data_IF_696725961432
#
_entry.id   IF_696725961432
#
_cell.length_a   1.000
_cell.length_b   1.000
_cell.length_c   1.000
_cell.angle_alpha   90.00
_cell.angle_beta   90.00
_cell.angle_gamma   90.00
#
_symmetry.space_group_name_H-M   'P 1'
#
loop_
_entity.id
_entity.type
_entity.pdbx_description
1 polymer ?
#
# COMPACT_ATOMS: atom_id res chain seq x y z
N UNK A 1 -1.79 30.24 17.33
CA UNK A 1 -3.16 29.96 17.59
C UNK A 1 -3.37 29.12 16.00
N UNK A 2 -3.30 29.65 14.80
CA UNK A 2 -3.12 29.65 13.12
C UNK A 2 -2.73 28.03 13.06
N UNK A 3 -1.14 27.96 13.45
CA UNK A 3 -0.56 26.49 12.74
C UNK A 3 -1.30 25.57 13.93
N UNK A 4 -1.86 25.59 15.09
CA UNK A 4 -2.54 24.42 15.65
C UNK A 4 -3.40 23.86 15.15
N UNK A 5 -4.45 24.90 13.96
CA UNK A 5 -5.26 24.70 13.94
C UNK A 5 -5.05 23.82 12.04
N UNK A 6 -4.11 24.19 11.72
CA UNK A 6 -3.62 23.63 10.43
C UNK A 6 -2.84 22.23 10.77
N UNK A 7 -2.73 22.15 11.70
CA UNK A 7 -2.15 21.06 11.71
C UNK A 7 -2.94 20.25 12.02
N UNK A 8 -4.08 20.26 13.02
CA UNK A 8 -5.18 19.36 13.26
C UNK A 8 -6.25 19.36 12.02
N UNK A 9 -6.51 19.72 11.45
CA UNK A 9 -7.01 20.44 10.01
C UNK A 9 -6.17 18.98 8.98
N UNK A 10 -4.97 19.21 9.04
CA UNK A 10 -4.22 18.19 8.18
C UNK A 10 -4.31 16.73 9.08
N UNK A 11 -4.23 16.71 10.19
CA UNK A 11 -4.29 15.17 11.00
C UNK A 11 -5.81 14.57 10.76
N UNK A 12 -6.62 15.39 11.22
CA UNK A 12 -8.25 15.14 10.62
C UNK A 12 -8.70 14.43 9.31
N UNK A 13 -7.82 15.18 8.49
CA UNK A 13 -8.32 15.19 7.04
C UNK A 13 -7.43 14.09 6.42
N UNK A 14 -6.40 13.97 6.83
CA UNK A 14 -5.25 12.64 6.11
C UNK A 14 -5.95 11.52 6.91
N UNK A 15 -5.99 11.71 8.22
CA UNK A 15 -6.33 10.58 9.06
C UNK A 15 -7.57 9.82 8.42
N UNK A 16 -8.79 10.50 8.45
CA UNK A 16 -10.10 10.36 8.20
C UNK A 16 -9.88 9.37 6.36
N UNK A 17 -9.37 9.75 5.63
CA UNK A 17 -8.50 9.20 4.56
C UNK A 17 -8.37 7.77 4.39
N UNK A 18 -6.76 7.60 5.27
CA UNK A 18 -6.49 6.64 5.88
C UNK A 18 -7.45 5.55 6.34
N UNK A 19 -8.72 6.09 7.57
CA UNK A 19 -9.57 4.94 7.65
C UNK A 19 -10.49 4.79 6.70
N UNK A 20 -11.16 5.30 5.85
CA UNK A 20 -11.81 5.46 4.52
C UNK A 20 -11.11 4.44 3.63
N UNK A 21 -9.94 4.55 3.27
CA UNK A 21 -9.51 3.13 2.68
C UNK A 21 -9.24 2.60 3.12
N UNK A 22 -9.07 2.19 4.60
CA UNK A 22 -9.51 0.70 5.17
C UNK A 22 -10.71 0.08 5.01
N UNK A 23 -11.57 0.64 5.20
CA UNK A 23 -13.31 0.20 4.86
C UNK A 23 -13.15 -0.01 3.72
N UNK A 24 -12.95 0.60 2.96
CA UNK A 24 -13.02 -0.07 1.29
C UNK A 24 -12.45 -0.79 1.04
N UNK A 25 -11.10 -1.41 1.79
CA UNK A 25 -10.35 -2.66 1.58
C UNK A 25 -11.28 -3.87 2.56
N UNK A 26 -11.92 -3.33 3.62
CA UNK A 26 -12.68 -4.74 4.19
C UNK A 26 -13.86 -5.06 3.41
N UNK A 27 -14.98 -3.47 2.75
CA UNK A 27 -15.64 -4.26 1.61
C UNK A 27 -15.79 -4.92 0.79
N UNK A 28 -14.86 -4.29 -0.07
CA UNK A 28 -14.11 -5.45 -0.99
C UNK A 28 -13.70 -6.94 -0.76
N UNK A 29 -13.04 -7.37 0.09
CA UNK A 29 -12.47 -8.18 0.94
C UNK A 29 -13.64 -8.89 1.62
N UNK A 30 -14.43 -8.37 2.01
CA UNK A 30 -15.99 -9.38 2.24
C UNK A 30 -16.64 -9.46 1.05
N UNK A 31 -17.08 -8.62 -0.01
CA UNK A 31 -17.42 -9.36 -1.01
C UNK A 31 -16.76 -10.19 -2.02
N UNK A 32 -15.16 -10.21 -2.01
CA UNK A 32 -14.52 -11.24 -2.35
C UNK A 32 -14.92 -12.30 -2.14
N UNK A 33 -14.52 -12.26 -0.66
CA UNK A 33 -14.76 -13.88 0.22
C UNK A 33 -16.29 -14.18 -0.46
N UNK A 34 -17.16 -13.47 -0.42
CA UNK A 34 -18.85 -13.92 -0.56
C UNK A 34 -18.55 -14.89 -2.11
N UNK A 35 -18.21 -14.34 -2.25
CA UNK A 35 -18.32 -14.44 -4.04
C UNK A 35 -17.66 -15.26 -4.68
N UNK A 36 -15.95 -15.69 -3.83
CA UNK A 36 -14.87 -16.76 -4.19
C UNK A 36 -15.28 -17.89 -3.36
N UNK A 37 -15.95 -17.78 -2.56
CA UNK A 37 -16.15 -18.88 -1.53
C UNK A 37 -17.53 -20.06 -1.91
N UNK A 38 -18.21 -19.49 -2.98
CA UNK A 38 -19.38 -20.03 -3.44
C UNK A 38 -18.90 -21.52 -4.54
N UNK A 39 -18.86 -22.47 -3.41
CA UNK A 39 -18.50 -24.01 -4.31
C UNK A 39 -17.04 -24.24 -3.39
N UNK A 40 -16.82 -23.82 -2.47
CA UNK A 40 -16.26 -24.44 -1.68
C UNK A 40 -16.82 -24.97 -0.25
N UNK A 41 -17.25 -26.00 -0.08
CA UNK A 41 -17.89 -26.50 1.31
C UNK A 41 -17.06 -26.84 2.54
N UNK A 42 -15.96 -26.39 2.67
CA UNK A 42 -15.64 -26.13 4.02
C UNK A 42 -15.90 -25.43 5.10
N UNK A 43 -15.83 -25.26 6.26
CA UNK A 43 -16.07 -24.40 6.68
C UNK A 43 -15.55 -23.25 7.32
N UNK A 44 -14.32 -22.71 6.93
CA UNK A 44 -13.20 -21.90 6.22
C UNK A 44 -12.89 -21.27 5.19
N UNK A 45 -13.90 -21.87 4.35
CA UNK A 45 -13.46 -21.05 3.00
C UNK A 45 -13.63 -20.06 2.40
N UNK A 46 -14.10 -19.48 3.12
CA UNK A 46 -14.63 -18.12 3.17
C UNK A 46 -13.73 -16.92 3.43
N UNK A 47 -12.94 -17.60 5.21
CA UNK A 47 -11.33 -16.98 5.44
C UNK A 47 -10.55 -16.81 4.76
N UNK A 48 -10.10 -18.27 4.41
CA UNK A 48 -9.00 -17.89 3.01
C UNK A 48 -9.21 -17.12 2.13
N UNK A 49 -10.42 -17.26 1.46
CA UNK A 49 -10.48 -16.59 0.23
C UNK A 49 -10.32 -14.88 0.93
N UNK A 50 -11.07 -14.77 2.13
CA UNK A 50 -10.58 -13.16 2.76
C UNK A 50 -9.75 -12.52 2.59
N UNK A 51 -8.30 -13.53 3.83
CA UNK A 51 -7.59 -13.40 3.54
C UNK A 51 -6.65 -13.30 2.46
N UNK A 52 -6.39 -13.61 1.28
CA UNK A 52 -5.90 -13.99 0.12
C UNK A 52 -5.99 -12.18 -0.89
N UNK A 53 -7.52 -12.20 -0.50
CA UNK A 53 -8.08 -11.05 -0.95
C UNK A 53 -7.37 -9.42 -0.18
N UNK A 54 -7.46 -9.89 1.01
CA UNK A 54 -7.04 -9.16 1.80
C UNK A 54 -5.41 -8.76 1.52
N UNK A 55 -4.49 -9.43 1.51
CA UNK A 55 -3.11 -9.42 0.87
C UNK A 55 -3.09 -8.83 -0.53
N UNK A 56 -3.75 -8.99 -1.19
CA UNK A 56 -3.66 -8.47 -2.32
C UNK A 56 -4.36 -7.06 -2.81
N UNK A 57 -5.48 -7.28 -1.98
CA UNK A 57 -6.08 -5.44 -2.50
C UNK A 57 -5.51 -4.24 -0.99
N UNK A 58 -4.69 -5.25 0.02
CA UNK A 58 -3.83 -4.01 0.78
C UNK A 58 -2.66 -4.04 0.32
N UNK A 59 -1.72 -4.74 -0.50
CA UNK A 59 -0.99 -4.25 -1.19
C UNK A 59 -0.91 -3.56 -2.10
N UNK A 60 -2.05 -3.60 -3.13
CA UNK A 60 -2.91 -2.89 -4.35
C UNK A 60 -2.90 -1.20 -4.00
N UNK A 61 -3.42 -1.34 -2.84
CA UNK A 61 -4.10 -0.28 -2.04
C UNK A 61 -3.04 0.49 -1.66
N UNK A 62 -1.65 -0.10 -1.02
CA UNK A 62 -0.69 0.96 -0.96
C UNK A 62 0.57 1.11 -1.51
N UNK A 63 -0.02 1.35 -3.16
CA UNK A 63 0.46 1.33 -4.34
C UNK A 63 -0.08 2.44 -4.80
N UNK A 64 -1.39 2.13 -4.76
CA UNK A 64 -2.16 3.47 -5.32
C UNK A 64 -2.44 4.33 -4.56
N UNK A 65 -2.66 4.02 -3.23
CA UNK A 65 -2.73 5.37 -2.19
C UNK A 65 -1.79 6.62 -2.59
N UNK A 66 -0.39 6.44 -2.44
CA UNK A 66 0.22 7.59 -3.17
C UNK A 66 0.19 8.06 -4.23
N UNK A 67 -0.47 7.15 -5.10
CA UNK A 67 -0.40 8.20 -6.73
C UNK A 67 -1.90 9.07 -6.63
N UNK A 68 -2.70 8.13 -6.19
CA UNK A 68 -4.17 8.78 -6.31
C UNK A 68 -4.25 10.15 -5.47
N UNK A 69 -3.93 9.51 -3.58
CA UNK A 69 -3.98 10.13 -2.97
C UNK A 69 -2.89 11.44 -2.67
N UNK A 70 -2.03 10.86 -2.28
CA UNK A 70 -0.56 12.40 -2.73
C UNK A 70 -0.83 13.22 -4.08
N UNK A 71 -1.14 12.54 -5.01
CA UNK A 71 -1.19 13.44 -6.51
C UNK A 71 -2.60 14.46 -6.40
N UNK A 72 -3.45 14.30 -6.01
CA UNK A 72 -4.56 15.48 -5.90
C UNK A 72 -4.51 15.78 -4.48
N UNK A 73 -4.39 15.16 -3.45
CA UNK A 73 -4.92 15.88 -1.92
C UNK A 73 -3.17 16.34 -1.96
N UNK A 74 -2.42 16.27 -2.22
CA UNK A 74 -1.51 17.42 -1.42
C UNK A 74 -1.37 19.15 -2.36
N UNK A 75 -1.74 18.81 -3.53
CA UNK A 75 -1.66 20.19 -3.99
C UNK A 75 -3.20 21.04 -3.12
N UNK A 76 -4.45 19.49 -3.15
CA UNK A 76 -5.50 20.58 -2.55
C UNK A 76 -5.36 21.15 -1.26
N UNK A 77 -4.28 20.32 -0.20
CA UNK A 77 -4.22 21.04 0.76
C UNK A 77 -3.33 22.15 0.99
N UNK A 78 -2.55 22.24 0.17
CA UNK A 78 -1.63 22.90 -0.42
C UNK A 78 -2.61 24.39 -0.36
N UNK A 79 -3.57 24.77 -1.43
CA UNK A 79 -4.69 25.52 -1.81
C UNK A 79 -5.41 26.11 -1.06
N UNK A 80 -5.72 25.06 0.19
CA UNK A 80 -6.30 25.84 1.97
C UNK A 80 -5.28 25.99 2.77
N UNK A 81 -4.06 26.28 1.90
CA UNK A 81 -3.09 27.15 3.35
C UNK A 81 -2.69 26.20 4.07
N UNK A 82 -2.29 24.83 3.73
CA UNK A 82 -1.63 23.96 4.30
C UNK A 82 -0.15 24.69 4.39
N UNK A 83 0.60 24.42 5.19
CA UNK A 83 2.00 24.75 5.25
C UNK A 83 2.76 23.67 4.41
N UNK A 84 3.58 23.60 3.33
CA UNK A 84 4.27 23.03 2.40
C UNK A 84 4.84 21.49 3.34
N UNK A 85 5.91 21.95 4.35
CA UNK A 85 6.25 20.64 5.21
C UNK A 85 5.12 19.55 5.91
N UNK A 86 4.35 20.21 6.04
CA UNK A 86 3.02 19.91 6.79
C UNK A 86 1.78 19.04 6.01
N UNK A 87 1.75 19.13 4.24
CA UNK A 87 0.84 18.33 3.19
C UNK A 87 2.03 17.36 3.37
N UNK A 88 3.02 17.53 3.23
CA UNK A 88 3.93 16.08 3.31
C UNK A 88 4.14 15.08 4.15
N UNK A 89 4.27 15.97 5.45
CA UNK A 89 3.66 14.82 6.64
C UNK A 89 2.72 14.57 6.64
N UNK A 90 1.73 15.41 6.54
CA UNK A 90 0.10 14.80 6.42
C UNK A 90 -0.12 13.81 5.36
N UNK A 91 0.42 13.74 3.81
CA UNK A 91 0.45 12.71 3.16
C UNK A 91 1.00 10.94 4.40
N UNK A 92 2.41 11.45 4.40
CA UNK A 92 2.54 10.27 5.76
C UNK A 92 2.31 9.70 6.63
N UNK A 93 1.31 10.67 7.12
CA UNK A 93 0.01 10.09 8.22
C UNK A 93 -0.85 8.96 7.47
N UNK A 94 -1.13 9.62 6.19
CA UNK A 94 -2.46 9.10 5.58
C UNK A 94 -1.66 7.11 4.98
N UNK A 95 -0.43 7.59 4.12
CA UNK A 95 0.45 5.99 3.87
C UNK A 95 0.54 4.96 5.39
N UNK A 96 1.44 5.58 6.56
CA UNK A 96 0.84 4.95 7.78
C UNK A 96 -0.49 4.70 8.22
N UNK A 97 -1.42 5.31 8.40
CA UNK A 97 -2.87 4.93 9.00
C UNK A 97 -2.98 3.79 8.13
N UNK A 98 -2.91 4.11 6.95
CA UNK A 98 -3.70 2.95 6.15
C UNK A 98 -2.62 1.37 6.31
N UNK A 99 -2.07 1.65 6.13
CA UNK A 99 -0.56 0.55 5.98
C UNK A 99 -0.63 -0.22 7.33
N UNK A 100 -0.63 0.52 8.43
CA UNK A 100 -0.85 -0.47 9.75
C UNK A 100 -2.38 -0.82 9.94
N UNK A 101 -3.50 -0.68 9.42
CA UNK A 101 -4.77 -0.64 9.65
C UNK A 101 -5.19 -1.70 8.59
N UNK A 102 -4.59 -1.65 6.94
CA UNK A 102 -4.74 -2.60 6.60
C UNK A 102 -4.08 -4.02 7.05
N UNK A 103 -3.03 -4.02 7.54
CA UNK A 103 -2.15 -4.78 7.76
C UNK A 103 -2.57 -5.85 9.48
N UNK A 104 -3.26 -5.08 10.07
CA UNK A 104 -3.75 -5.65 11.35
C UNK A 104 -5.19 -6.39 10.73
N UNK A 105 -5.92 -5.96 9.71
CA UNK A 105 -6.70 -6.87 9.10
C UNK A 105 -6.17 -7.78 8.01
N UNK A 106 -5.55 -7.42 7.33
CA UNK A 106 -4.91 -9.18 6.66
C UNK A 106 -4.36 -10.18 7.82
N UNK A 107 -3.52 -9.31 9.04
CA UNK A 107 -3.54 -10.62 10.18
C UNK A 107 -4.69 -11.02 10.76
N UNK A 108 -5.89 -10.14 10.97
CA UNK A 108 -7.02 -10.69 11.28
C UNK A 108 -7.80 -11.57 10.44
N UNK A 109 -7.88 -11.75 9.23
CA UNK A 109 -8.10 -12.92 8.21
C UNK A 109 -7.42 -13.69 8.00
N UNK A 110 -6.31 -13.46 8.02
CA UNK A 110 -5.20 -14.65 8.41
C UNK A 110 -5.39 -15.80 9.47
N UNK A 111 -5.64 -15.39 10.78
CA UNK A 111 -5.59 -15.60 11.82
C UNK A 111 -7.27 -16.97 11.43
N UNK A 112 -8.39 -16.06 11.24
CA UNK A 112 -9.45 -16.82 11.04
C UNK A 112 -9.67 -17.73 9.94
N UNK A 113 -8.37 -17.47 8.71
CA UNK A 113 -8.46 -18.25 7.59
C UNK A 113 -7.73 -19.63 8.41
N UNK A 114 -6.53 -20.24 8.77
CA UNK A 114 -5.61 -21.27 8.95
C UNK A 114 -5.12 -21.25 9.83
N UNK A 115 -5.69 -21.06 10.95
CA UNK A 115 -4.74 -20.54 12.35
C UNK A 115 -3.55 -19.51 12.38
N UNK A 116 -2.86 -20.07 13.53
CA UNK A 116 -1.71 -18.69 12.96
C UNK A 116 -0.57 -18.67 11.88
N UNK A 117 -0.76 -17.87 10.90
CA UNK A 117 -0.02 -17.40 10.04
C UNK A 117 1.40 -17.51 9.97
N UNK A 118 2.12 -18.09 9.25
CA UNK A 118 3.77 -17.90 9.28
C UNK A 118 4.60 -16.34 9.36
N UNK A 119 4.90 -16.66 10.58
CA UNK A 119 5.85 -15.24 10.89
C UNK A 119 6.43 -15.11 9.86
N UNK A 120 7.11 -16.04 8.86
CA UNK A 120 7.94 -15.21 7.64
C UNK A 120 6.67 -14.47 6.52
N UNK A 121 5.65 -15.14 6.16
CA UNK A 121 4.72 -14.62 5.38
C UNK A 121 4.60 -13.40 5.98
N UNK A 122 3.86 -12.82 7.23
CA UNK A 122 3.64 -11.54 7.62
C UNK A 122 4.73 -10.51 7.53
N UNK A 123 5.93 -10.96 7.38
CA UNK A 123 6.80 -10.10 7.63
C UNK A 123 6.98 -9.57 6.26
N UNK A 124 7.49 -10.68 5.39
CA UNK A 124 7.36 -10.87 4.09
C UNK A 124 5.56 -9.60 3.18
N UNK A 125 4.62 -9.88 3.51
CA UNK A 125 3.23 -8.92 3.70
C UNK A 125 3.81 -7.27 3.98
N UNK A 126 4.47 -6.73 5.11
CA UNK A 126 4.80 -5.76 6.09
C UNK A 126 6.23 -5.22 5.02
N UNK A 127 7.01 -5.89 4.52
CA UNK A 127 7.97 -5.34 3.57
C UNK A 127 7.56 -4.92 2.05
N UNK A 128 6.47 -5.86 2.03
CA UNK A 128 5.85 -5.42 0.32
C UNK A 128 4.98 -4.24 0.47
N UNK A 129 4.00 -4.18 1.51
CA UNK A 129 2.97 -2.93 2.30
C UNK A 129 4.36 -1.56 1.47
N UNK A 130 5.81 -1.72 2.43
CA UNK A 130 6.39 -0.40 2.77
C UNK A 130 7.19 0.03 1.05
N UNK A 131 7.18 -0.91 0.63
CA UNK A 131 8.19 -1.36 -0.88
C UNK A 131 6.69 -0.51 -1.62
N UNK A 132 5.78 -0.81 -1.35
CA UNK A 132 4.32 -0.08 -2.35
C UNK A 132 4.22 1.12 -2.42
N UNK A 133 4.24 1.25 -0.75
CA UNK A 133 4.21 3.17 -0.37
C UNK A 133 5.11 3.59 -1.21
N UNK A 134 6.48 3.03 -0.77
CA UNK A 134 7.58 3.82 -1.27
C UNK A 134 7.56 4.47 -2.66
N UNK A 135 7.32 3.06 -3.22
CA UNK A 135 6.84 3.23 -5.37
C UNK A 135 6.24 4.14 -5.74
N UNK A 136 4.94 3.44 -4.82
CA UNK A 136 3.90 4.73 -5.15
C UNK A 136 4.10 6.37 -5.03
N UNK A 137 4.98 6.51 -3.74
CA UNK A 137 5.06 7.92 -3.54
C UNK A 137 6.09 8.55 -4.62
N UNK A 138 6.96 7.58 -5.60
CA UNK A 138 7.90 8.13 -6.20
C UNK A 138 7.08 8.50 -7.60
N UNK A 139 6.31 7.39 -7.93
CA UNK A 139 5.10 7.83 -9.13
C UNK A 139 4.56 9.30 -8.60
N UNK A 140 4.08 9.22 -7.47
CA UNK A 140 3.32 10.77 -6.58
C UNK A 140 4.25 12.30 -7.03
N UNK A 141 5.38 11.93 -6.98
CA UNK A 141 6.81 12.60 -6.93
C UNK A 141 6.62 13.47 -8.65
N UNK A 142 6.67 12.51 -9.64
CA UNK A 142 7.16 12.40 -10.77
C UNK A 142 5.55 13.13 -11.45
N UNK A 143 4.24 12.61 -11.09
CA UNK A 143 3.35 13.56 -11.54
C UNK A 143 3.29 14.75 -10.70
N UNK A 144 3.93 15.25 -9.50
CA UNK A 144 4.03 16.64 -9.34
C UNK A 144 4.88 17.40 -9.98
N UNK A 145 5.96 16.48 -9.97
CA UNK A 145 7.11 17.59 -11.09
C UNK A 145 6.71 17.69 -12.40
N UNK A 146 5.99 16.58 -13.18
CA UNK A 146 6.39 16.60 -14.95
C UNK A 146 5.18 16.81 -15.24
N UNK A 147 3.92 17.03 -14.29
CA UNK A 147 2.75 17.47 -14.54
C UNK A 147 2.11 16.18 -15.58
N UNK A 148 1.21 16.45 -16.63
CA UNK A 148 0.89 15.64 -17.53
C UNK A 148 1.58 14.39 -17.76
N UNK A 149 3.09 14.97 -17.96
CA UNK A 149 3.90 13.61 -18.57
C UNK A 149 3.97 12.85 -17.42
N UNK A 150 4.01 13.08 -16.43
CA UNK A 150 3.82 12.59 -14.76
C UNK A 150 2.81 11.63 -14.74
N UNK A 151 2.00 12.14 -15.03
CA UNK A 151 0.49 11.43 -14.78
C UNK A 151 0.31 10.57 -16.28
N UNK A 152 0.43 10.50 -17.41
CA UNK A 152 0.77 9.08 -18.18
C UNK A 152 1.13 8.06 -17.78
N UNK A 153 2.65 8.90 -17.10
CA UNK A 153 3.44 7.48 -16.20
C UNK A 153 2.88 6.92 -15.57
N UNK A 154 2.29 7.39 -14.59
CA UNK A 154 1.82 7.14 -13.00
C UNK A 154 0.47 5.93 -13.74
N UNK A 155 -0.09 6.48 -14.49
CA UNK A 155 -1.34 5.31 -15.05
C UNK A 155 -1.03 4.61 -15.52
N UNK A 156 0.13 4.28 -16.61
CA UNK A 156 0.50 3.31 -17.44
C UNK A 156 1.60 2.72 -16.49
N UNK A 157 2.32 2.54 -15.02
CA UNK A 157 2.91 1.82 -14.23
C UNK A 157 1.06 0.67 -13.44
N UNK A 158 0.87 2.02 -12.99
CA UNK A 158 -0.54 1.03 -12.16
C UNK A 158 -1.23 0.34 -13.24
N UNK A 159 -1.31 0.70 -14.26
CA UNK A 159 -2.12 -0.39 -14.97
C UNK A 159 -1.21 -1.63 -15.91
N UNK A 160 -0.15 -1.44 -15.50
CA UNK A 160 1.44 -2.79 -15.57
C UNK A 160 1.11 -3.22 -14.44
N UNK A 161 0.62 -2.97 -13.37
CA UNK A 161 0.97 -3.57 -11.78
C UNK A 161 -0.19 -4.03 -11.78
N UNK A 162 -1.72 -3.32 -12.29
CA UNK A 162 -2.75 -4.48 -11.97
C UNK A 162 -2.74 -5.37 -12.80
N UNK A 163 -2.82 -5.96 -14.00
CA UNK A 163 -2.27 -6.38 -15.36
C UNK A 163 -1.59 -7.74 -14.81
N UNK A 164 -0.13 -7.47 -13.80
CA UNK A 164 0.33 -8.39 -13.57
C UNK A 164 -0.50 -8.97 -12.66
N UNK A 165 -0.67 -8.31 -11.63
CA UNK A 165 -1.59 -9.14 -10.15
C UNK A 165 -2.43 -9.48 -11.14
N UNK A 166 -3.06 -9.06 -12.31
CA UNK A 166 -4.49 -9.64 -12.77
C UNK A 166 -4.27 -10.84 -13.67
N UNK A 167 -2.73 -10.71 -14.07
CA UNK A 167 -2.09 -12.22 -14.77
C UNK A 167 -1.72 -13.33 -14.31
N UNK A 168 -1.49 -13.09 -12.57
CA UNK A 168 -1.29 -13.77 -11.54
C UNK A 168 -2.47 -14.98 -11.22
N UNK A 169 -3.79 -14.04 -11.48
CA UNK A 169 -5.20 -14.60 -11.25
C UNK A 169 -5.64 -15.84 -12.36
N UNK A 170 -5.27 -14.79 -13.87
CA UNK A 170 -5.17 -15.81 -14.99
C UNK A 170 -4.40 -17.15 -14.90
N UNK A 171 -3.31 -16.83 -14.93
CA UNK A 171 -2.13 -17.55 -15.25
C UNK A 171 -1.99 -18.87 -14.02
N UNK A 172 -3.19 -18.97 -13.19
CA UNK A 172 -3.07 -20.03 -12.35
C UNK A 172 -1.80 -20.88 -11.41
N UNK A 173 -2.02 -20.15 -10.52
CA UNK A 173 -1.05 -20.53 -9.02
C UNK A 173 0.43 -21.23 -9.45
N UNK A 174 0.87 -21.63 -10.81
CA UNK A 174 2.26 -22.71 -10.80
C UNK A 174 3.43 -21.72 -10.96
N UNK A 175 3.51 -20.62 -11.30
CA UNK A 175 4.36 -19.42 -10.49
C UNK A 175 5.14 -19.62 -9.21
N UNK A 176 3.53 -19.23 -8.39
CA UNK A 176 3.93 -19.26 -6.91
C UNK A 176 4.00 -20.35 -6.25
N UNK A 177 3.31 -21.41 -7.03
CA UNK A 177 4.09 -23.14 -6.37
C UNK A 177 5.19 -23.09 -6.97
N UNK A 178 5.83 -23.10 -7.90
CA UNK A 178 7.43 -23.30 -8.09
C UNK A 178 7.63 -22.05 -7.49
N UNK A 179 7.90 -20.66 -7.34
CA UNK A 179 8.63 -20.07 -6.28
C UNK A 179 8.23 -20.48 -4.75
N UNK A 180 7.30 -21.06 -4.14
CA UNK A 180 7.19 -21.46 -3.06
C UNK A 180 7.73 -22.64 -2.76
N UNK A 181 7.55 -23.40 -3.59
CA UNK A 181 8.55 -25.16 -3.75
C UNK A 181 10.53 -24.25 -3.18
N UNK A 182 10.71 -23.52 -3.90
CA UNK A 182 12.02 -23.19 -4.56
C UNK A 182 12.74 -22.18 -2.96
N UNK A 183 11.36 -21.50 -2.65
CA UNK A 183 11.86 -20.95 -1.32
C UNK A 183 11.18 -21.99 -0.03
N UNK A 184 10.75 -22.90 -0.16
CA UNK A 184 10.98 -23.82 0.80
C UNK A 184 12.02 -25.08 0.65
N UNK A 185 12.69 -24.99 -0.28
CA UNK A 185 14.23 -25.60 -0.69
C UNK A 185 15.30 -24.90 0.03
N UNK A 186 15.37 -23.62 0.70
CA UNK A 186 16.40 -22.58 1.11
C UNK A 186 16.44 -22.86 2.63
N UNK A 187 17.50 -22.86 2.97
CA UNK A 187 17.94 -22.81 4.26
C UNK A 187 17.21 -21.78 4.90
N UNK A 188 16.76 -22.16 6.52
CA UNK A 188 16.38 -20.91 6.93
C UNK A 188 16.91 -19.82 7.21
N UNK A 189 18.27 -19.67 7.43
CA UNK A 189 19.57 -18.85 7.77
C UNK A 189 19.20 -17.72 6.53
N UNK A 190 19.37 -18.41 4.98
CA UNK A 190 19.01 -17.43 3.64
C UNK A 190 17.91 -17.08 3.71
N UNK A 191 16.51 -17.62 4.18
CA UNK A 191 15.09 -16.95 4.38
C UNK A 191 15.74 -15.81 4.95
N UNK A 192 16.02 -16.03 6.25
CA UNK A 192 16.00 -15.03 7.20
C UNK A 192 16.69 -13.52 7.15
N UNK A 193 18.49 -14.18 6.03
CA UNK A 193 19.34 -12.79 5.37
C UNK A 193 18.08 -12.40 4.62
N UNK A 194 17.82 -13.18 3.70
CA UNK A 194 16.75 -12.18 2.38
C UNK A 194 16.08 -11.28 3.06
N UNK A 195 15.28 -11.70 4.14
CA UNK A 195 14.15 -10.75 4.62
C UNK A 195 14.90 -9.69 5.74
N UNK A 196 15.73 -9.51 6.11
CA UNK A 196 16.62 -8.59 6.89
C UNK A 196 16.90 -7.88 5.72
N UNK A 197 17.70 -8.07 4.47
CA UNK A 197 18.53 -7.21 3.36
C UNK A 197 16.81 -6.57 2.59
N UNK A 198 15.77 -7.36 2.14
CA UNK A 198 14.21 -6.99 1.75
C UNK A 198 13.95 -5.34 2.63
N UNK A 199 13.59 -6.13 3.99
CA UNK A 199 13.27 -5.04 5.16
C UNK A 199 14.49 -3.42 4.82
N UNK A 200 15.82 -3.79 4.97
CA UNK A 200 16.78 -2.98 4.57
C UNK A 200 16.36 -2.11 3.31
N UNK A 201 16.14 -2.89 2.51
CA UNK A 201 16.10 -2.14 1.20
C UNK A 201 14.89 -1.36 0.99
N UNK A 202 13.46 -1.70 1.72
CA UNK A 202 12.56 -1.63 1.66
C UNK A 202 12.60 0.27 2.35
N UNK A 203 13.31 0.18 3.63
CA UNK A 203 13.24 1.18 4.53
C UNK A 203 13.79 2.12 3.81
N UNK A 204 15.10 1.98 2.78
CA UNK A 204 16.55 2.78 2.68
C UNK A 204 15.42 3.54 1.11
N UNK A 205 14.51 2.46 0.28
CA UNK A 205 13.60 3.24 -0.61
C UNK A 205 12.39 3.95 -0.27
N UNK A 206 11.69 3.64 0.99
CA UNK A 206 11.13 4.93 1.60
C UNK A 206 11.08 5.83 2.02
N UNK A 207 12.73 5.61 2.73
CA UNK A 207 13.25 7.17 2.93
C UNK A 207 13.75 8.32 2.04
N UNK A 208 14.31 7.64 0.85
CA UNK A 208 14.76 8.28 -0.51
C UNK A 208 13.04 8.66 -1.15
N UNK A 209 11.91 8.39 -1.04
CA UNK A 209 10.81 8.34 -1.73
C UNK A 209 10.46 9.67 -0.52
N UNK A 210 10.71 9.58 0.64
CA UNK A 210 10.14 10.76 1.34
C UNK A 210 11.40 12.08 1.11
N UNK A 211 12.53 11.80 0.74
CA UNK A 211 13.48 13.04 0.63
C UNK A 211 13.28 14.04 -0.28
N UNK A 212 12.51 12.98 -1.17
CA UNK A 212 12.05 13.44 -2.83
C UNK A 212 11.17 13.64 -3.14
N UNK A 213 9.62 13.62 -1.86
CA UNK A 213 8.55 13.88 -1.96
C UNK A 213 8.64 15.92 -1.21
N UNK A 214 9.32 15.57 0.07
CA UNK A 214 9.50 17.08 0.65
C UNK A 214 10.18 17.99 -0.24
N UNK A 215 11.45 17.63 -1.25
CA UNK A 215 12.05 18.25 -2.13
C UNK A 215 11.21 18.90 -2.71
N UNK A 216 10.07 18.04 -3.67
CA UNK A 216 9.12 18.31 -4.66
C UNK A 216 8.08 19.46 -4.22
N UNK A 217 7.62 18.57 -2.66
CA UNK A 217 6.57 19.76 -2.52
C UNK A 217 7.63 20.84 -2.18
N UNK A 218 8.54 21.08 -1.23
CA UNK A 218 9.34 22.45 -0.80
C UNK A 218 9.13 23.47 -1.80
N UNK A 219 9.05 23.20 -3.54
CA UNK A 219 9.52 23.80 -3.97
C UNK A 219 7.46 23.82 -5.35
N UNK A 220 7.05 23.60 -4.71
CA UNK A 220 5.55 23.01 -5.47
C UNK A 220 4.67 24.70 -5.37
N UNK A 221 4.89 25.18 -6.90
CA UNK A 221 3.33 26.71 -7.06
C UNK A 221 2.61 26.01 -7.23
N UNK A 222 2.02 26.56 -6.06
CA UNK A 222 0.20 25.94 -6.72
C UNK A 222 0.10 27.64 -8.06
N UNK A 223 -0.42 26.48 -8.62
CA UNK A 223 -1.12 27.84 -9.74
C UNK A 223 -2.38 28.22 -9.73
N UNK A 224 -2.42 29.17 -9.02
CA UNK A 224 -3.97 29.16 -8.96
C UNK A 224 -4.79 30.47 -10.29
#
# INVERSE_FOLDING_TARGET
MEQSKIIKRNFLFWGKYGIQMTAILIGFVVVYGIFFSFGDSSDGGFWTSANYFAILIGILFNYIGPISYGGTYIPMVLSFGSGRKEAAWGAQLLYGVYAVTAYLFVLLTGYLSAGRVDGFKNILIAEGFVLCVAFGQICTVLQMRYGKKGMVFGILITVAVIVSIGAGFVMGSGLIDTLTTWIGNLSGRVISGALFAGAAVAIVLYVISLILQLRVVSKYEVRV
#
